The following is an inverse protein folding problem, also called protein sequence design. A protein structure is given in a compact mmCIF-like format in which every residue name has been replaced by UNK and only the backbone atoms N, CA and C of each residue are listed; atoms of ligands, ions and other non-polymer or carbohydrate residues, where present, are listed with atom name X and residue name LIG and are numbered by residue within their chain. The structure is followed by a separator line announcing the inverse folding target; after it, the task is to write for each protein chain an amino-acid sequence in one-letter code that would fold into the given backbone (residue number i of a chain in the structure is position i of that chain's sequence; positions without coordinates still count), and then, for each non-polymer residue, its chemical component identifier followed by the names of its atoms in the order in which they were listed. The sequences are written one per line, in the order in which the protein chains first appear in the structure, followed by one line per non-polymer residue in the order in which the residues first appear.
data_IF_497681862605
#
_entry.id   IF_497681862605
#
_cell.length_a   1.000
_cell.length_b   1.000
_cell.length_c   1.000
_cell.angle_alpha   90.00
_cell.angle_beta   90.00
_cell.angle_gamma   90.00
#
_symmetry.space_group_name_H-M   'P 1'
#
loop_
_entity.id
_entity.type
_entity.pdbx_description
1 polymer ?
#
# COMPACT_ATOMS: atom_id res chain seq x y z
N UNK A 1 3.37 3.12 -16.42
CA UNK A 1 2.13 3.90 -16.65
C UNK A 1 1.01 3.06 -15.41
N UNK A 2 0.84 1.63 -16.05
CA UNK A 2 0.16 0.81 -15.04
C UNK A 2 0.47 0.58 -13.47
N UNK A 3 1.36 0.36 -13.08
CA UNK A 3 2.08 0.56 -11.55
C UNK A 3 0.95 2.12 -10.57
N UNK A 4 1.38 3.03 -11.72
CA UNK A 4 1.13 4.42 -11.44
C UNK A 4 -0.35 4.54 -10.66
N UNK A 5 -1.35 3.71 -11.69
CA UNK A 5 -2.66 3.78 -11.78
C UNK A 5 -3.08 2.56 -10.68
N UNK A 6 -2.17 1.79 -10.54
CA UNK A 6 -2.70 0.31 -9.35
C UNK A 6 -2.49 1.15 -8.36
N UNK A 7 -1.40 1.62 -7.46
CA UNK A 7 -1.17 2.54 -6.56
C UNK A 7 -1.77 3.62 -6.13
N UNK A 8 -2.35 4.71 -7.43
CA UNK A 8 -3.56 5.77 -7.33
C UNK A 8 -4.88 4.76 -6.87
N UNK A 9 -4.98 3.74 -7.56
CA UNK A 9 -6.07 3.31 -7.12
C UNK A 9 -6.22 2.90 -5.71
N UNK A 10 -5.44 2.23 -4.64
CA UNK A 10 -5.19 2.87 -3.53
C UNK A 10 -5.44 3.06 -2.71
N UNK A 11 -4.73 4.58 -3.07
CA UNK A 11 -4.87 6.22 -2.19
C UNK A 11 -6.05 6.34 -2.35
N UNK A 12 -7.21 6.36 -3.56
CA UNK A 12 -8.23 6.17 -3.31
C UNK A 12 -9.38 5.33 -2.62
N UNK A 13 -9.05 4.08 -2.72
CA UNK A 13 -9.99 3.56 -2.69
C UNK A 13 -9.76 2.92 -0.87
N UNK A 14 -8.59 2.71 0.07
CA UNK A 14 -8.17 2.59 1.21
C UNK A 14 -8.76 3.84 1.98
N UNK A 15 -9.31 4.46 1.90
CA UNK A 15 -9.67 6.05 2.93
C UNK A 15 -11.16 5.78 2.85
N UNK A 16 -11.65 5.69 1.61
CA UNK A 16 -13.41 5.16 1.80
C UNK A 16 -13.51 3.99 2.61
N UNK A 17 -12.50 3.14 2.28
CA UNK A 17 -12.38 2.13 3.57
C UNK A 17 -12.68 2.16 5.01
N UNK A 18 -11.99 3.23 5.56
CA UNK A 18 -11.53 3.55 6.96
C UNK A 18 -10.12 3.34 7.25
N UNK A 19 -9.26 3.57 6.18
CA UNK A 19 -7.68 3.10 6.59
C UNK A 19 -7.32 4.44 6.40
N UNK A 20 -6.05 5.15 7.17
CA UNK A 20 -5.36 5.94 7.41
C UNK A 20 -3.79 5.85 6.56
N UNK A 21 -3.74 6.72 5.34
CA UNK A 21 -2.33 6.70 5.07
C UNK A 21 -1.45 6.27 5.68
N UNK A 22 -0.10 5.38 6.20
CA UNK A 22 1.15 5.63 6.92
C UNK A 22 2.51 6.39 6.61
N UNK A 23 2.24 7.96 6.57
CA UNK A 23 3.16 8.85 6.27
C UNK A 23 4.60 8.06 6.21
N UNK A 24 5.44 8.81 4.98
CA UNK A 24 7.04 7.94 4.89
C UNK A 24 6.85 6.70 4.95
N UNK A 25 5.85 5.96 4.03
CA UNK A 25 6.04 4.90 3.80
C UNK A 25 6.76 4.49 2.13
N UNK A 26 7.21 5.96 1.28
CA UNK A 26 8.16 5.85 0.19
C UNK A 26 9.25 6.02 0.72
N UNK A 27 9.85 6.48 1.63
CA UNK A 27 11.26 6.76 2.21
C UNK A 27 12.02 5.61 2.67
N UNK A 28 11.07 4.36 2.89
CA UNK A 28 11.94 3.40 3.14
C UNK A 28 11.90 2.24 1.55
N UNK A 29 10.81 2.68 1.08
CA UNK A 29 10.57 1.66 -0.15
C UNK A 29 9.96 2.46 -1.13
N UNK A 30 10.62 2.92 -2.29
CA UNK A 30 10.23 3.44 -3.83
C UNK A 30 8.90 2.44 -4.19
N UNK A 31 7.75 3.64 -3.96
CA UNK A 31 6.35 3.30 -4.69
C UNK A 31 5.49 2.43 -3.33
N UNK A 32 5.86 2.64 -2.50
CA UNK A 32 5.37 1.38 -1.64
C UNK A 32 4.14 2.82 -0.62
N UNK A 33 3.14 1.73 -0.38
CA UNK A 33 1.97 2.60 0.20
C UNK A 33 1.66 1.98 1.56
N UNK A 34 1.59 2.27 2.54
CA UNK A 34 1.03 1.76 3.92
C UNK A 34 0.14 2.22 4.25
N UNK A 35 -0.99 1.92 4.94
CA UNK A 35 -2.12 1.68 5.60
C UNK A 35 -2.68 1.56 7.01
N UNK A 36 -3.07 2.04 7.36
CA UNK A 36 -3.48 1.37 8.96
C UNK A 36 -4.86 1.91 9.43
N UNK A 37 -5.54 0.99 9.85
CA UNK A 37 -7.16 1.03 10.52
C UNK A 37 -6.55 0.40 11.71
N UNK A 38 -7.68 1.27 12.96
CA UNK A 38 -7.63 0.45 14.40
C UNK A 38 -7.74 -1.21 14.53
N UNK A 39 -6.75 -1.50 15.64
CA UNK A 39 -6.68 -3.25 15.55
C UNK A 39 -6.05 -3.51 14.32
N UNK A 40 -5.39 -2.85 13.21
CA UNK A 40 -5.11 -3.74 11.69
C UNK A 40 -4.11 -2.67 11.17
N UNK A 41 -2.87 -3.23 11.12
CA UNK A 41 -2.05 -2.50 10.32
C UNK A 41 -1.79 -3.44 8.69
N UNK A 42 -2.08 -2.46 7.38
CA UNK A 42 -1.82 -3.00 6.12
C UNK A 42 -0.59 -2.60 5.40
N UNK A 43 0.12 -3.36 4.94
CA UNK A 43 1.36 -2.33 4.05
C UNK A 43 0.83 -3.25 3.02
N UNK A 44 1.06 -2.23 1.63
CA UNK A 44 0.84 -2.39 0.08
C UNK A 44 2.00 -1.98 -0.41
N UNK A 45 2.86 -3.04 -1.00
CA UNK A 45 3.76 -2.55 -1.62
C UNK A 45 3.49 -3.25 -3.23
N UNK A 46 3.69 -2.31 -4.30
CA UNK A 46 3.45 -2.24 -6.21
C UNK A 46 4.72 -2.55 -6.52
N UNK A 47 5.51 -2.92 -7.21
CA UNK A 47 6.91 -3.37 -7.53
C UNK A 47 6.64 -4.11 -8.66
N UNK A 48 7.43 -3.38 -9.60
CA UNK A 48 7.29 -3.92 -11.24
C UNK A 48 8.97 -5.02 -10.91
N UNK A 49 8.92 -6.43 -11.85
CA UNK A 49 9.81 -6.80 -11.75
C UNK A 49 9.93 -7.81 -13.14
N UNK A 50 10.37 -6.82 -14.52
CA UNK A 50 10.89 -7.64 -15.66
C UNK A 50 9.38 -7.17 -15.97
N UNK A 51 8.44 -8.26 -17.00
CA UNK A 51 6.90 -7.59 -17.26
C UNK A 51 5.67 -7.97 -16.42
N UNK A 52 6.42 -8.12 -15.06
CA UNK A 52 5.01 -8.78 -14.17
C UNK A 52 5.00 -7.33 -12.55
N UNK A 53 3.86 -7.10 -12.31
CA UNK A 53 3.62 -6.23 -11.80
C UNK A 53 3.09 -7.15 -10.45
N UNK A 54 4.41 -7.20 -9.05
CA UNK A 54 3.64 -8.24 -7.73
C UNK A 54 3.31 -7.16 -6.53
N UNK A 55 1.99 -7.45 -6.26
CA UNK A 55 1.34 -6.72 -5.20
C UNK A 55 1.25 -7.70 -3.86
N UNK A 56 2.30 -6.96 -2.68
CA UNK A 56 2.01 -8.06 -1.61
C UNK A 56 1.50 -6.65 -0.89
N UNK A 57 0.46 -7.72 0.12
CA UNK A 57 -0.16 -7.36 0.83
C UNK A 57 -0.26 -8.14 2.60
N UNK A 58 -0.06 -7.09 3.66
CA UNK A 58 0.77 -7.60 4.58
C UNK A 58 -0.27 -7.11 5.98
N UNK A 59 -1.46 -7.74 5.86
CA UNK A 59 -1.96 -7.41 7.29
C UNK A 59 -1.03 -8.19 8.63
N UNK A 60 -1.02 -6.97 9.52
CA UNK A 60 -0.74 -6.97 10.91
C UNK A 60 -1.57 -6.86 12.19
N UNK A 61 -1.88 -7.78 12.58
CA UNK A 61 -2.72 -7.71 14.00
C UNK A 61 -1.85 -7.07 15.08
N UNK A 62 -2.13 -5.72 15.76
CA UNK A 62 -1.39 -5.75 16.69
C UNK A 62 -1.52 -6.48 17.81
N UNK A 63 -0.39 -6.72 18.54
CA UNK A 63 -0.16 -7.50 19.54
C UNK A 63 -1.00 -6.78 21.03
#
# INVERSE_FOLDING_TARGET
KRQQEVLAMYDTEMPSRGWKPVPHATDDVPHGRAYTREGVDMLVFAFEEKERSFVSVVEMSPR
#
